data_IF_005151713217
#
_entry.id   IF_005151713217
#
_cell.length_a   1.000
_cell.length_b   1.000
_cell.length_c   1.000
_cell.angle_alpha   90.00
_cell.angle_beta   90.00
_cell.angle_gamma   90.00
#
_symmetry.space_group_name_H-M   'P 1'
#
loop_
_entity.id
_entity.type
_entity.pdbx_description
1 polymer ?
#
# COMPACT_ATOMS: atom_id res chain seq x y z
N UNK A 1 -18.60 3.08 -19.03
CA UNK A 1 -17.54 1.52 -19.16
C UNK A 1 -16.99 2.32 -17.92
N UNK A 2 -16.53 1.26 -17.05
CA UNK A 2 -15.82 1.45 -15.88
C UNK A 2 -14.52 1.24 -16.16
N UNK A 3 -13.40 2.22 -16.02
CA UNK A 3 -12.16 2.52 -16.53
C UNK A 3 -11.44 1.23 -15.71
N UNK A 4 -11.13 0.24 -16.18
CA UNK A 4 -10.48 -0.97 -15.31
C UNK A 4 -8.89 -0.47 -14.78
N UNK A 5 -8.87 -0.59 -13.26
CA UNK A 5 -7.72 0.06 -12.66
C UNK A 5 -6.68 -0.45 -12.75
N UNK A 6 -5.62 -0.20 -13.44
CA UNK A 6 -4.18 -0.76 -13.68
C UNK A 6 -3.03 -0.37 -12.64
N UNK A 7 -2.91 -1.11 -11.49
CA UNK A 7 -1.58 -0.84 -10.83
C UNK A 7 0.14 -1.22 -11.92
N UNK A 8 0.50 -0.41 -11.99
CA UNK A 8 1.96 -1.01 -12.68
C UNK A 8 2.49 -2.20 -11.75
N UNK A 9 3.36 -2.87 -12.86
CA UNK A 9 3.78 -4.02 -11.63
C UNK A 9 5.12 -3.90 -10.75
N UNK A 10 5.53 -3.26 -11.04
CA UNK A 10 7.22 -2.47 -10.68
C UNK A 10 6.55 -1.34 -10.03
N UNK A 11 7.49 -0.75 -8.95
CA UNK A 11 7.22 -0.22 -7.50
C UNK A 11 8.74 0.39 -7.47
N UNK A 12 8.80 1.66 -6.97
CA UNK A 12 10.09 1.90 -6.57
C UNK A 12 9.54 2.29 -4.90
N UNK A 13 9.98 1.39 -3.86
CA UNK A 13 9.94 1.54 -2.23
C UNK A 13 10.74 2.75 -1.87
N UNK A 14 10.65 3.56 -0.91
CA UNK A 14 11.11 4.74 -0.29
C UNK A 14 11.98 4.14 1.13
N UNK A 15 11.16 3.40 1.45
CA UNK A 15 11.52 2.75 3.02
C UNK A 15 12.61 3.54 3.91
N UNK A 16 13.08 2.96 3.72
CA UNK A 16 14.53 3.91 4.73
C UNK A 16 15.26 4.95 3.96
N UNK A 17 14.78 5.82 3.15
CA UNK A 17 15.46 6.74 2.14
C UNK A 17 15.45 8.07 3.20
N UNK A 18 14.95 7.88 4.62
CA UNK A 18 14.49 9.44 5.71
C UNK A 18 13.64 10.90 5.32
N UNK A 19 13.67 11.42 5.17
CA UNK A 19 12.80 12.43 5.32
C UNK A 19 13.91 13.48 4.33
N UNK A 20 12.70 14.62 3.59
CA UNK A 20 13.56 15.36 3.15
C UNK A 20 14.11 15.72 1.97
N UNK A 21 15.02 16.79 1.63
CA UNK A 21 15.32 16.56 0.01
C UNK A 21 16.35 15.51 -0.40
N UNK A 22 16.64 14.29 0.52
CA UNK A 22 17.81 13.19 -0.27
C UNK A 22 16.67 12.47 -0.69
N UNK A 23 15.02 12.01 0.31
CA UNK A 23 14.38 11.34 -0.89
C UNK A 23 13.80 11.65 -1.90
N UNK A 24 13.91 12.92 -1.61
CA UNK A 24 12.73 13.57 -3.23
C UNK A 24 13.73 13.47 -4.40
N UNK A 25 14.78 13.63 -3.85
CA UNK A 25 16.17 13.40 -4.74
C UNK A 25 16.16 11.97 -5.44
N UNK A 26 15.67 11.22 -4.79
CA UNK A 26 15.68 9.30 -5.60
C UNK A 26 14.51 9.10 -5.96
N UNK A 27 12.97 10.04 -5.67
CA UNK A 27 11.94 9.73 -6.32
C UNK A 27 12.04 10.25 -7.61
N UNK A 28 12.45 11.45 -7.64
CA UNK A 28 12.83 12.64 -8.88
C UNK A 28 13.52 11.39 -10.15
N UNK A 29 15.27 10.48 -8.92
CA UNK A 29 15.75 10.00 -10.16
C UNK A 29 14.78 8.61 -10.66
N UNK A 30 14.23 8.15 -9.29
CA UNK A 30 13.08 6.77 -10.27
C UNK A 30 12.18 7.36 -11.37
N UNK A 31 11.62 8.48 -11.45
CA UNK A 31 10.56 9.16 -12.25
C UNK A 31 11.37 9.16 -13.51
N UNK A 32 12.39 9.54 -13.34
CA UNK A 32 13.69 10.38 -14.79
C UNK A 32 14.03 8.63 -15.81
N UNK A 33 14.06 7.73 -14.50
CA UNK A 33 14.53 6.45 -15.10
C UNK A 33 13.03 5.40 -15.29
N UNK A 34 11.98 5.69 -15.26
CA UNK A 34 10.71 5.46 -15.85
C UNK A 34 9.53 4.58 -15.17
N UNK A 35 10.05 4.82 -13.85
CA UNK A 35 8.84 4.55 -12.89
C UNK A 35 7.56 5.55 -12.59
N UNK A 36 6.63 4.26 -12.70
CA UNK A 36 5.01 5.62 -12.38
C UNK A 36 4.74 4.59 -11.41
N UNK A 37 4.78 4.21 -10.27
CA UNK A 37 4.37 3.71 -9.19
C UNK A 37 5.19 3.61 -8.19
N UNK A 38 5.42 4.81 -7.16
CA UNK A 38 5.50 5.16 -6.23
C UNK A 38 5.11 4.60 -4.94
N UNK A 39 6.35 4.03 -3.82
CA UNK A 39 5.62 3.17 -2.88
C UNK A 39 6.30 3.79 -1.75
N UNK A 40 5.55 4.13 -0.60
CA UNK A 40 5.82 4.70 0.68
C UNK A 40 4.82 4.25 2.13
N UNK A 41 5.59 4.64 2.87
CA UNK A 41 5.12 3.94 4.25
C UNK A 41 5.25 5.54 5.21
N UNK A 42 4.01 5.65 6.00
CA UNK A 42 4.44 6.27 7.14
C UNK A 42 5.17 5.62 7.89
N UNK A 43 6.20 6.12 8.36
CA UNK A 43 6.80 5.54 10.11
C UNK A 43 6.25 6.76 11.02
N UNK A 44 5.36 6.58 11.75
CA UNK A 44 5.50 7.23 13.21
C UNK A 44 4.29 7.59 13.24
N UNK A 45 3.71 7.80 14.74
CA UNK A 45 2.39 8.00 15.53
C UNK A 45 1.71 9.41 15.52
N UNK A 46 1.52 9.59 13.67
CA UNK A 46 0.24 10.87 13.48
C UNK A 46 0.01 10.52 12.34
N UNK A 47 -1.55 10.92 11.98
CA UNK A 47 -1.98 10.27 10.28
C UNK A 47 -1.01 11.65 9.28
N UNK A 48 -0.09 12.19 10.20
CA UNK A 48 0.29 13.39 9.59
C UNK A 48 1.75 14.02 9.10
N UNK A 49 2.74 12.70 9.12
CA UNK A 49 4.28 13.25 8.98
C UNK A 49 4.97 12.81 7.86
N UNK A 50 4.42 12.38 6.92
CA UNK A 50 5.25 11.97 5.62
C UNK A 50 4.73 12.17 4.38
N UNK A 51 3.47 11.39 4.06
CA UNK A 51 2.84 12.07 3.23
C UNK A 51 1.81 13.18 3.28
N UNK A 52 1.54 13.57 4.10
CA UNK A 52 1.21 15.03 4.63
C UNK A 52 2.31 15.64 4.97
N UNK A 53 3.45 15.60 5.50
CA UNK A 53 4.87 16.39 5.44
C UNK A 53 5.03 17.01 3.92
N UNK A 54 5.19 15.83 2.94
CA UNK A 54 4.94 15.75 1.82
C UNK A 54 4.31 16.75 1.08
N UNK A 55 3.49 16.85 1.82
CA UNK A 55 2.30 17.28 1.11
C UNK A 55 1.94 18.67 2.10
N UNK A 56 2.70 18.82 3.03
CA UNK A 56 2.57 20.11 3.78
C UNK A 56 3.55 20.97 3.66
N UNK A 57 4.83 20.38 2.91
CA UNK A 57 5.97 21.02 3.03
C UNK A 57 5.78 21.57 1.26
N UNK A 58 5.05 21.08 0.22
CA UNK A 58 4.37 20.91 -0.80
C UNK A 58 3.05 22.29 -0.68
N UNK A 59 2.79 22.04 0.36
CA UNK A 59 1.31 23.59 0.20
C UNK A 59 1.69 25.28 -0.45
N UNK A 60 2.96 25.09 -0.91
CA UNK A 60 4.04 26.10 -1.50
C UNK A 60 4.62 25.18 -3.09
N UNK A 61 4.23 24.17 -3.46
CA UNK A 61 4.85 23.15 -4.11
C UNK A 61 3.73 22.20 -5.05
N UNK A 62 2.87 22.08 -4.67
CA UNK A 62 1.71 21.19 -4.65
C UNK A 62 0.46 21.86 -5.68
N UNK A 63 0.62 23.28 -6.24
CA UNK A 63 0.31 23.62 -7.23
C UNK A 63 1.19 23.32 -9.21
N UNK A 64 2.25 22.63 -7.88
CA UNK A 64 3.11 21.55 -9.35
C UNK A 64 2.78 20.34 -9.32
N UNK A 65 1.94 20.00 -8.74
CA UNK A 65 1.66 18.26 -8.31
C UNK A 65 0.79 18.02 -8.13
N UNK A 66 -0.67 18.89 -8.45
CA UNK A 66 -1.83 18.59 -8.26
C UNK A 66 -2.49 16.63 -7.95
N UNK A 67 -2.16 16.69 -6.43
CA UNK A 67 -2.08 14.61 -6.08
C UNK A 67 -2.96 14.96 -5.07
N UNK A 68 -4.61 15.34 -5.39
CA UNK A 68 -5.75 15.37 -4.65
C UNK A 68 -6.12 14.22 -3.77
N UNK A 69 -5.67 13.17 -4.59
CA UNK A 69 -5.91 11.60 -4.34
C UNK A 69 -4.83 10.84 -4.25
N UNK A 70 -5.05 9.72 -3.86
CA UNK A 70 -3.40 9.04 -3.67
C UNK A 70 -4.38 7.30 -4.77
N UNK A 71 -3.89 6.95 -5.46
CA UNK A 71 -4.02 5.47 -6.21
C UNK A 71 -4.41 4.64 -5.15
N UNK A 72 -3.69 3.93 -4.14
CA UNK A 72 -3.73 2.88 -3.38
C UNK A 72 -3.49 3.42 -1.94
N UNK A 73 -4.28 2.94 -1.10
CA UNK A 73 -3.86 3.17 0.57
C UNK A 73 -4.32 2.20 1.41
N UNK A 74 -3.63 1.58 2.37
CA UNK A 74 -3.04 0.22 2.59
C UNK A 74 -3.30 0.26 4.22
N UNK A 75 -3.98 -0.87 5.01
CA UNK A 75 -3.40 -1.01 6.31
C UNK A 75 -2.27 -1.81 6.44
N UNK A 76 -0.99 -0.96 7.12
CA UNK A 76 -0.09 -1.34 7.08
C UNK A 76 0.54 -2.85 7.68
N UNK A 77 -0.17 -2.83 8.30
CA UNK A 77 -0.05 -4.38 9.37
C UNK A 77 -1.17 -4.89 10.09
N UNK A 78 -1.77 -6.04 10.53
CA UNK A 78 -3.11 -6.27 10.86
C UNK A 78 -3.04 -6.18 12.21
N UNK A 79 -2.04 -5.41 13.00
CA UNK A 79 -1.94 -5.09 14.48
C UNK A 79 -3.08 -3.79 14.43
N UNK A 80 -3.06 -3.03 13.45
CA UNK A 80 -3.57 -1.70 13.36
C UNK A 80 -5.65 -2.52 13.09
N UNK A 81 -5.66 -3.27 13.00
CA UNK A 81 -6.95 -3.80 12.65
C UNK A 81 -7.16 -4.93 13.34
N UNK A 82 -6.65 -5.73 14.01
CA UNK A 82 -6.72 -7.00 14.36
C UNK A 82 -7.91 -6.72 16.17
N UNK A 83 -8.04 -6.04 17.04
CA UNK A 83 -8.69 -5.78 17.59
C UNK A 83 -10.37 -5.92 16.82
N UNK A 84 -10.17 -4.85 15.62
CA UNK A 84 -11.82 -4.65 15.24
C UNK A 84 -11.24 -4.33 13.24
N UNK A 85 -11.61 -5.75 12.94
CA UNK A 85 -11.04 -5.48 11.46
C UNK A 85 -12.24 -4.56 10.72
N UNK A 86 -13.50 -5.26 11.02
CA UNK A 86 -14.94 -4.69 10.73
C UNK A 86 -15.11 -2.54 10.72
N UNK A 87 -14.30 -2.76 11.49
CA UNK A 87 -14.61 -1.40 12.17
C UNK A 87 -13.46 -0.28 11.43
N UNK A 88 -12.29 -0.88 11.25
CA UNK A 88 -10.63 -0.37 10.54
C UNK A 88 -11.39 -0.25 9.06
N UNK A 89 -11.87 -1.48 8.08
CA UNK A 89 -12.33 -1.63 7.20
C UNK A 89 -13.31 -0.52 7.11
N UNK A 90 -14.03 -0.48 7.71
CA UNK A 90 -15.34 0.68 7.03
C UNK A 90 -14.93 2.09 7.18
N UNK A 91 -13.72 2.56 8.22
CA UNK A 91 -12.94 3.85 8.40
C UNK A 91 -12.40 4.06 6.68
N UNK A 92 -11.73 2.71 6.20
CA UNK A 92 -11.06 2.80 4.69
C UNK A 92 -11.89 2.95 3.51
N UNK A 93 -13.19 2.06 3.88
CA UNK A 93 -14.73 2.65 2.78
C UNK A 93 -14.54 4.19 2.86
N UNK A 94 -14.63 4.83 3.92
CA UNK A 94 -15.03 5.98 4.07
C UNK A 94 -14.38 7.08 2.81
N UNK A 95 -12.68 6.78 3.95
CA UNK A 95 -11.76 7.61 2.58
C UNK A 95 -11.47 7.25 1.29
N UNK A 96 -11.87 5.64 0.93
CA UNK A 96 -12.13 5.86 -0.25
C UNK A 96 -13.56 6.48 -0.92
N UNK A 97 -14.76 6.47 -0.18
CA UNK A 97 -15.80 7.18 -0.90
C UNK A 97 -15.85 8.85 -0.66
N UNK A 98 -14.99 9.09 -0.10
CA UNK A 98 -14.38 10.61 0.59
C UNK A 98 -13.61 11.37 -1.01
N UNK A 99 -12.98 10.38 -1.83
CA UNK A 99 -12.16 10.43 -2.70
C UNK A 99 -10.42 10.51 -2.49
N UNK A 100 -10.38 10.69 -1.00
CA UNK A 100 -8.97 10.63 -0.50
C UNK A 100 -7.81 9.22 -1.31
N UNK A 101 -8.45 8.38 -1.59
CA UNK A 101 -8.26 7.24 -2.13
C UNK A 101 -8.85 6.20 -3.30
N UNK A 102 -8.23 5.99 -4.68
CA UNK A 102 -8.69 5.47 -5.46
C UNK A 102 -9.27 3.94 -5.26
N UNK A 103 -7.99 3.39 -4.55
CA UNK A 103 -7.95 1.95 -4.25
C UNK A 103 -7.57 1.99 -2.74
N UNK A 104 -8.48 0.76 -1.63
CA UNK A 104 -8.13 0.61 -0.76
C UNK A 104 -7.35 -0.77 -0.79
N UNK A 105 -6.65 -1.13 0.24
CA UNK A 105 -6.39 -2.74 0.66
C UNK A 105 -5.67 -2.69 1.86
N UNK A 106 -4.93 -3.73 1.76
CA UNK A 106 -4.18 -4.02 3.15
C UNK A 106 -2.71 -4.52 2.84
N UNK A 107 -1.98 -5.02 3.97
CA UNK A 107 -0.22 -5.26 4.04
C UNK A 107 0.01 -6.25 5.27
N UNK A 108 0.18 -7.45 4.79
CA UNK A 108 0.91 -8.59 5.87
C UNK A 108 -0.50 -9.18 6.44
N UNK A 109 -1.56 -9.18 5.77
CA UNK A 109 -2.60 -10.19 6.11
C UNK A 109 -2.76 -11.25 5.59
N UNK A 110 -3.01 -12.12 6.58
CA UNK A 110 -3.42 -13.83 6.27
C UNK A 110 -4.60 -13.88 6.33
N UNK A 111 -4.83 -15.51 5.52
CA UNK A 111 -6.13 -16.12 5.23
C UNK A 111 -7.06 -15.53 6.41
N UNK A 112 -6.74 -15.93 7.35
CA UNK A 112 -8.07 -15.79 8.21
C UNK A 112 -8.59 -14.24 8.32
N UNK A 113 -7.86 -13.21 8.55
CA UNK A 113 -7.79 -12.24 8.62
C UNK A 113 -8.63 -11.40 7.45
N UNK A 114 -8.18 -12.26 5.97
CA UNK A 114 -8.94 -11.36 4.77
C UNK A 114 -10.41 -12.04 4.99
N UNK A 115 -10.81 -13.56 5.51
CA UNK A 115 -11.67 -13.93 5.69
C UNK A 115 -12.80 -12.69 6.53
N UNK A 116 -12.70 -12.30 7.81
CA UNK A 116 -13.35 -11.25 8.80
C UNK A 116 -13.49 -10.12 7.57
N UNK A 117 -12.00 -9.49 7.05
CA UNK A 117 -12.55 -8.65 6.22
C UNK A 117 -13.78 -8.66 5.01
N UNK A 118 -13.46 -9.71 4.54
CA UNK A 118 -14.51 -9.98 3.06
C UNK A 118 -15.97 -9.93 3.58
N UNK A 119 -16.55 -11.17 5.15
CA UNK A 119 -17.47 -11.17 5.48
C UNK A 119 -17.98 -9.71 5.61
N UNK A 120 -17.57 -8.90 5.70
CA UNK A 120 -18.48 -7.38 6.24
C UNK A 120 -18.11 -6.12 5.17
N UNK A 121 -17.32 -6.54 3.99
CA UNK A 121 -16.89 -5.48 2.83
C UNK A 121 -17.86 -5.05 2.63
N UNK A 122 -18.08 -3.65 2.03
CA UNK A 122 -18.71 -3.53 0.96
C UNK A 122 -18.32 -3.11 -0.21
N UNK A 123 -16.74 -2.54 0.18
CA UNK A 123 -15.98 -2.75 -1.26
C UNK A 123 -14.61 -3.67 -0.71
N UNK A 124 -14.18 -4.95 -1.89
CA UNK A 124 -13.00 -5.62 -1.97
C UNK A 124 -12.17 -4.87 -1.91
N UNK A 125 -10.53 -4.98 -0.73
CA UNK A 125 -9.47 -4.54 -0.89
C UNK A 125 -8.54 -5.01 -2.56
N UNK A 126 -8.55 -3.96 -2.93
CA UNK A 126 -7.33 -4.16 -4.32
C UNK A 126 -6.14 -4.66 -3.91
N UNK A 127 -5.54 -4.61 -2.63
CA UNK A 127 -4.23 -5.43 -2.75
C UNK A 127 -3.94 -5.78 -1.46
N UNK A 128 -3.37 -7.33 -1.40
CA UNK A 128 -2.47 -7.21 0.27
C UNK A 128 -1.21 -7.40 -0.30
N UNK A 129 -0.66 -6.52 0.25
CA UNK A 129 0.74 -6.59 0.04
C UNK A 129 1.65 -6.97 1.10
N UNK A 130 2.75 -8.15 0.66
CA UNK A 130 3.31 -8.88 1.55
C UNK A 130 4.53 -9.00 1.70
N UNK A 131 5.37 -8.87 3.25
CA UNK A 131 6.63 -8.97 3.17
C UNK A 131 7.40 -10.15 2.58
N UNK A 132 8.27 -10.11 1.69
CA UNK A 132 8.97 -11.24 1.06
C UNK A 132 10.82 -10.82 1.78
N UNK A 133 10.91 -11.69 2.31
CA UNK A 133 12.25 -11.88 2.81
C UNK A 133 12.72 -12.95 1.96
N UNK A 134 13.98 -12.78 1.36
CA UNK A 134 14.64 -13.59 0.50
C UNK A 134 16.25 -13.43 0.74
N UNK A 135 16.91 -13.25 1.99
CA UNK A 135 18.43 -13.12 2.47
C UNK A 135 18.78 -14.77 2.15
N UNK A 136 18.89 -15.05 1.14
CA UNK A 136 19.66 -16.50 0.78
C UNK A 136 19.22 -17.60 1.90
N UNK A 137 18.92 -18.73 1.46
CA UNK A 137 19.18 -20.04 1.63
C UNK A 137 18.03 -20.50 2.96
N UNK A 138 17.13 -20.44 2.52
CA UNK A 138 15.38 -21.26 2.74
C UNK A 138 14.20 -21.22 1.91
N UNK A 139 13.73 -22.02 1.26
CA UNK A 139 12.62 -22.82 0.53
C UNK A 139 11.58 -22.34 0.52
N UNK A 140 11.10 -22.32 1.84
CA UNK A 140 9.85 -21.85 2.89
C UNK A 140 9.15 -20.88 2.27
N UNK A 141 9.87 -19.96 2.03
CA UNK A 141 9.08 -18.59 2.04
C UNK A 141 7.97 -18.56 0.78
N UNK A 142 7.85 -19.14 -0.49
CA UNK A 142 7.38 -19.53 -1.43
C UNK A 142 5.80 -19.96 -0.74
N UNK A 143 6.51 -21.15 0.05
CA UNK A 143 5.31 -21.98 -0.42
C UNK A 143 4.61 -21.42 1.32
N UNK A 144 4.64 -20.84 2.33
CA UNK A 144 4.05 -20.22 3.69
C UNK A 144 2.95 -19.21 3.02
N UNK A 145 3.18 -18.35 1.47
CA UNK A 145 2.86 -17.48 1.17
C UNK A 145 1.96 -18.07 0.23
N UNK A 146 2.11 -19.05 -0.66
CA UNK A 146 1.38 -19.86 -1.56
C UNK A 146 -0.82 -19.70 -1.07
N UNK A 147 -0.61 -20.10 0.32
CA UNK A 147 -2.28 -20.02 1.02
C UNK A 147 -2.73 -19.05 0.85
N UNK A 148 -1.99 -17.85 0.72
CA UNK A 148 -2.61 -16.22 0.78
C UNK A 148 -2.60 -15.82 -0.33
N UNK A 149 -1.60 -16.06 -1.23
CA UNK A 149 -1.81 -15.90 -2.56
C UNK A 149 -2.73 -16.40 -3.43
N UNK A 150 -3.20 -17.69 -3.31
CA UNK A 150 -4.24 -17.90 -3.97
C UNK A 150 -5.45 -17.94 -3.43
N UNK A 151 -5.77 -17.44 -2.58
CA UNK A 151 -6.81 -17.28 -1.58
C UNK A 151 -7.38 -15.26 -2.52
N UNK A 152 -5.95 -14.74 -2.48
CA UNK A 152 -6.38 -13.26 -3.07
C UNK A 152 -6.58 -13.53 -4.59
N UNK A 153 -5.57 -14.24 -5.28
CA UNK A 153 -6.43 -14.41 -6.92
C UNK A 153 -7.75 -15.11 -6.80
N UNK A 154 -8.22 -16.03 -5.91
CA UNK A 154 -9.90 -16.29 -5.67
C UNK A 154 -10.66 -15.03 -5.54
N UNK A 155 -10.21 -14.08 -4.85
CA UNK A 155 -11.35 -13.59 -4.23
C UNK A 155 -10.97 -11.74 -5.20
N UNK A 156 -9.74 -11.72 -6.25
CA UNK A 156 -9.34 -10.37 -6.62
C UNK A 156 -8.41 -9.81 -5.87
N UNK A 157 -7.55 -9.90 -5.15
CA UNK A 157 -7.23 -9.36 -4.26
C UNK A 157 -5.58 -9.21 -4.87
N UNK A 158 -4.90 -8.66 -5.08
CA UNK A 158 -3.86 -8.41 -5.45
C UNK A 158 -2.80 -8.84 -4.66
N UNK A 159 -1.53 -9.22 -5.11
CA UNK A 159 -0.66 -9.77 -4.56
C UNK A 159 0.79 -8.84 -4.37
N UNK A 160 0.74 -7.67 -3.70
CA UNK A 160 2.00 -7.16 -3.77
C UNK A 160 3.18 -7.14 -3.03
N UNK A 161 4.32 -7.91 -3.51
CA UNK A 161 5.72 -7.93 -2.69
C UNK A 161 6.90 -6.70 -2.08
N UNK A 162 6.80 -6.81 -1.57
CA UNK A 162 8.19 -5.65 -0.89
C UNK A 162 9.51 -6.49 -0.13
N UNK A 163 10.54 -5.83 0.19
CA UNK A 163 11.67 -6.08 0.10
C UNK A 163 12.38 -7.58 -0.17
N UNK A 164 12.18 -7.41 -2.40
CA UNK A 164 12.20 -9.00 -3.00
C UNK A 164 13.52 -8.95 -2.96
N UNK A 165 14.21 -8.04 -2.88
CA UNK A 165 16.14 -8.04 -3.06
C UNK A 165 16.99 -8.27 -1.70
N UNK A 166 15.87 -7.85 -0.48
CA UNK A 166 16.85 -8.49 0.37
C UNK A 166 16.66 -9.69 0.92
#
# INVERSE_FOLDING_TARGET
MVQEKSIPSIAFGTWMRGTGKQSIDYVDQAISVGFNHIDDTLRGTSYQDTAQAYMNEKENSLKNLSVECVDLYLIHHPHYAVSDIPTVRAKMEKIQTNGLAKSIGVSNFNVSQLEILLSSAKTKPAANRLWHRKILFHPHVLDTQAPIREYGNRHGIVSEAYSVIM
#
